data_IF_880692465307
#
_entry.id   IF_880692465307
#
_cell.length_a   1.000
_cell.length_b   1.000
_cell.length_c   1.000
_cell.angle_alpha   90.00
_cell.angle_beta   90.00
_cell.angle_gamma   90.00
#
_symmetry.space_group_name_H-M   'P 1'
#
loop_
_entity.id
_entity.type
_entity.pdbx_description
1 polymer ?
#
# COMPACT_ATOMS: atom_id res chain seq x y z
N UNK A 1 13.25 -14.11 -4.65
CA UNK A 1 12.18 -13.02 -3.71
C UNK A 1 13.34 -12.15 -2.98
N UNK A 2 13.51 -11.04 -3.54
CA UNK A 2 14.33 -9.69 -2.91
C UNK A 2 13.32 -8.62 -2.92
N UNK A 3 13.50 -8.25 -1.39
CA UNK A 3 12.52 -7.20 -1.39
C UNK A 3 13.12 -5.54 -2.10
N UNK A 4 12.17 -5.21 -2.15
CA UNK A 4 12.79 -3.50 -2.44
C UNK A 4 12.70 -2.62 -1.60
N UNK A 5 13.57 -1.92 -1.35
CA UNK A 5 13.69 -0.27 -0.72
C UNK A 5 12.98 0.41 -0.88
N UNK A 6 12.04 1.03 -0.70
CA UNK A 6 11.02 2.12 -0.97
C UNK A 6 11.20 3.15 -0.42
N UNK A 7 10.59 4.17 -0.81
CA UNK A 7 9.85 5.41 0.11
C UNK A 7 8.61 5.57 -0.50
N UNK A 8 7.60 6.02 0.84
CA UNK A 8 6.37 6.49 0.26
C UNK A 8 6.43 8.00 -0.15
N UNK A 9 6.06 7.98 -1.38
CA UNK A 9 6.35 9.86 -1.82
C UNK A 9 5.13 10.61 -1.75
N UNK A 10 4.15 9.96 -1.34
CA UNK A 10 2.81 10.82 -1.61
C UNK A 10 1.76 9.36 -0.72
N UNK A 11 0.52 10.06 0.24
CA UNK A 11 -0.71 9.55 0.27
C UNK A 11 -1.33 10.25 0.10
N UNK A 12 -2.14 9.83 -1.00
CA UNK A 12 -4.01 10.42 -0.90
C UNK A 12 -4.43 10.86 0.59
N UNK A 13 -4.98 11.79 0.48
CA UNK A 13 -5.39 12.71 2.13
C UNK A 13 -7.30 12.74 1.45
N UNK A 14 -7.40 11.62 0.39
CA UNK A 14 -9.16 11.85 0.12
C UNK A 14 -9.34 10.00 -0.25
N UNK A 15 -9.83 9.26 0.70
CA UNK A 15 -10.22 7.88 0.66
C UNK A 15 -10.87 7.53 -0.87
N UNK A 16 -10.26 6.97 -1.92
CA UNK A 16 -11.27 6.06 -2.43
C UNK A 16 -12.09 5.05 -2.15
N UNK A 17 -13.63 5.51 -1.93
CA UNK A 17 -14.38 4.08 -1.70
C UNK A 17 -14.92 3.37 -2.37
N UNK A 18 -13.76 1.89 -2.27
CA UNK A 18 -14.14 1.02 -2.96
C UNK A 18 -15.61 0.00 -2.41
N UNK A 19 -16.71 0.42 -3.58
CA UNK A 19 -18.12 -0.15 -3.31
C UNK A 19 -18.23 -1.80 -3.85
N UNK A 20 -17.37 -2.89 -2.58
CA UNK A 20 -17.78 -3.80 -2.45
C UNK A 20 -18.82 -4.40 -2.19
N UNK A 21 -20.03 -4.50 -3.50
CA UNK A 21 -21.72 -5.14 -3.51
C UNK A 21 -21.13 -6.38 -2.79
N UNK A 22 -21.63 -6.53 -0.99
CA UNK A 22 -21.42 -8.03 -0.66
C UNK A 22 -22.26 -7.50 0.78
N UNK A 23 -23.67 -8.29 0.75
CA UNK A 23 -24.35 -7.97 2.16
C UNK A 23 -23.73 -8.67 3.31
N UNK A 24 -22.86 -8.07 3.21
CA UNK A 24 -22.67 -8.81 4.86
C UNK A 24 -22.16 -7.10 5.93
N UNK A 25 -22.89 -7.17 6.96
CA UNK A 25 -23.05 -6.00 7.80
C UNK A 25 -21.46 -5.66 8.43
N UNK A 26 -20.24 -6.49 8.13
CA UNK A 26 -18.77 -6.39 8.82
C UNK A 26 -18.38 -5.52 7.92
N UNK A 27 -18.12 -5.55 5.80
CA UNK A 27 -17.49 -4.80 5.23
C UNK A 27 -17.39 -3.38 4.86
N UNK A 28 -18.19 -2.57 5.41
CA UNK A 28 -18.69 -1.37 5.05
C UNK A 28 -17.60 0.36 5.04
N UNK A 29 -16.64 -0.36 5.98
CA UNK A 29 -15.18 0.83 5.93
C UNK A 29 -13.92 0.67 5.97
N UNK A 30 -13.65 -0.19 4.44
CA UNK A 30 -12.33 -0.21 4.25
C UNK A 30 -12.38 0.89 3.58
N UNK A 31 -11.79 1.87 3.78
CA UNK A 31 -11.35 3.36 3.16
C UNK A 31 -10.12 3.05 2.90
N UNK A 32 -10.04 2.63 1.18
CA UNK A 32 -8.60 2.35 0.18
C UNK A 32 -8.00 3.82 -0.02
N UNK A 33 -6.76 4.40 0.47
CA UNK A 33 -5.96 5.37 0.57
C UNK A 33 -5.42 5.05 -0.54
N UNK A 34 -5.23 5.73 -1.99
CA UNK A 34 -3.63 5.61 -3.01
C UNK A 34 -2.41 6.54 -2.20
N UNK A 35 -1.97 5.12 -2.48
CA UNK A 35 0.03 6.08 -2.13
C UNK A 35 0.74 5.56 -3.35
N UNK A 36 2.09 6.87 -3.29
CA UNK A 36 2.36 6.25 -4.34
C UNK A 36 4.02 6.13 -3.95
N UNK A 37 4.83 4.95 -3.67
CA UNK A 37 5.66 4.43 -3.92
C UNK A 37 7.00 4.90 -4.96
N UNK A 38 8.23 5.09 -4.20
CA UNK A 38 9.85 5.58 -5.04
C UNK A 38 10.08 4.86 -4.88
N UNK A 39 11.07 3.49 -5.69
CA UNK A 39 11.70 2.58 -5.54
C UNK A 39 13.21 3.67 -6.44
N UNK A 40 14.39 3.79 -5.30
CA UNK A 40 15.65 4.42 -6.04
C UNK A 40 16.06 3.91 -6.91
N UNK A 41 16.33 2.26 -6.78
CA UNK A 41 16.91 0.92 -7.18
C UNK A 41 15.86 -0.16 -7.70
N UNK A 42 15.18 0.64 -8.79
CA UNK A 42 14.37 -0.81 -9.40
C UNK A 42 15.42 -2.02 -10.28
N UNK A 43 15.05 -3.31 -9.63
CA UNK A 43 15.85 -3.88 -10.48
C UNK A 43 15.11 -4.69 -12.07
N UNK A 44 15.76 -5.61 -12.73
CA UNK A 44 15.13 -6.04 -14.08
C UNK A 44 14.06 -7.01 -13.65
N UNK A 45 13.64 -7.31 -12.72
CA UNK A 45 12.64 -8.18 -12.33
C UNK A 45 11.51 -6.92 -11.95
N UNK A 46 11.37 -6.04 -11.74
CA UNK A 46 10.28 -5.13 -11.57
C UNK A 46 9.99 -4.34 -12.71
N UNK A 47 9.09 -5.09 -13.47
CA UNK A 47 8.35 -4.77 -14.56
C UNK A 47 6.88 -3.59 -13.75
N UNK A 48 6.13 -2.73 -14.94
CA UNK A 48 5.19 -1.77 -14.71
C UNK A 48 4.10 -2.81 -15.04
N UNK A 49 3.13 -2.34 -14.56
CA UNK A 49 2.02 -3.67 -14.51
C UNK A 49 2.22 -5.01 -13.71
N UNK A 50 3.21 -5.37 -13.20
CA UNK A 50 3.28 -6.13 -12.51
C UNK A 50 2.38 -5.74 -10.89
N UNK A 51 1.34 -7.31 -10.25
CA UNK A 51 1.38 -6.87 -9.28
C UNK A 51 2.39 -7.20 -8.19
N UNK A 52 2.39 -6.18 -7.07
CA UNK A 52 3.55 -5.98 -5.82
C UNK A 52 2.71 -6.30 -4.64
N UNK A 53 3.47 -7.21 -3.82
CA UNK A 53 3.10 -7.16 -2.48
C UNK A 53 4.05 -6.39 -1.27
N UNK A 54 3.49 -5.37 -0.90
CA UNK A 54 3.99 -4.33 -0.36
C UNK A 54 3.81 -4.70 1.41
N UNK A 55 5.09 -4.89 1.72
CA UNK A 55 4.94 -4.67 3.52
C UNK A 55 5.75 -3.83 4.19
N UNK A 56 4.23 -3.29 4.94
CA UNK A 56 5.12 -1.90 5.51
C UNK A 56 5.40 -2.06 7.18
N UNK A 57 6.77 -1.82 7.26
CA UNK A 57 7.13 -2.07 8.56
C UNK A 57 6.27 -1.22 9.74
N UNK A 58 5.80 -1.51 10.64
CA UNK A 58 5.30 -1.23 11.89
C UNK A 58 6.22 -0.25 12.50
N UNK A 59 6.04 0.96 12.50
CA UNK A 59 7.06 1.94 12.98
C UNK A 59 7.05 1.64 14.74
N UNK A 60 8.37 1.06 15.30
CA UNK A 60 7.73 0.68 16.40
C UNK A 60 6.99 1.71 17.45
N UNK A 61 6.37 1.31 17.81
CA UNK A 61 5.63 2.09 18.64
C UNK A 61 6.31 2.28 20.20
N UNK A 62 7.49 3.37 19.78
CA UNK A 62 7.92 3.86 21.33
C UNK A 62 7.45 3.86 22.75
N UNK A 63 7.79 2.40 23.36
CA UNK A 63 7.14 2.37 24.68
C UNK A 63 8.38 3.30 25.37
N UNK A 64 7.54 3.99 25.81
CA UNK A 64 8.11 4.91 27.19
C UNK A 64 7.41 5.60 27.61
#
# INVERSE_FOLDING_TARGET
DKPYEGTISFISPVAEFTPKSVETPELRTDLVYRLRIVIDKPGPDLRQGMPVTVRLSQPTAGGQ
#
